data_IF_227728970026
#
_entry.id   IF_227728970026
#
_cell.length_a   1.000
_cell.length_b   1.000
_cell.length_c   1.000
_cell.angle_alpha   90.00
_cell.angle_beta   90.00
_cell.angle_gamma   90.00
#
_symmetry.space_group_name_H-M   'P 1'
#
loop_
_entity.id
_entity.type
_entity.pdbx_description
1 polymer ?
#
# COMPACT_ATOMS: atom_id res chain seq x y z
N UNK A 1 4.59 12.16 19.41
CA UNK A 1 3.79 12.98 18.47
C UNK A 1 2.90 13.86 18.31
N UNK A 2 3.56 14.74 17.55
CA UNK A 2 2.92 16.11 17.87
C UNK A 2 1.13 16.26 17.35
N UNK A 3 0.72 17.37 17.80
CA UNK A 3 -0.77 17.28 17.87
C UNK A 3 -1.04 17.31 16.24
N UNK A 4 -0.74 18.31 15.16
CA UNK A 4 -0.58 18.38 14.28
C UNK A 4 -0.60 16.74 13.70
N UNK A 5 0.50 16.31 13.51
CA UNK A 5 0.68 15.08 13.08
C UNK A 5 -0.15 13.94 13.24
N UNK A 6 -0.48 14.26 14.26
CA UNK A 6 -1.39 12.93 14.96
C UNK A 6 -3.09 13.37 13.95
N UNK A 7 -3.47 14.43 14.24
CA UNK A 7 -4.40 14.76 13.56
C UNK A 7 -4.54 14.62 11.52
N UNK A 8 -3.23 14.92 11.18
CA UNK A 8 -3.11 14.32 9.77
C UNK A 8 -3.11 12.82 9.47
N UNK A 9 -2.62 11.65 10.53
CA UNK A 9 -2.61 10.55 10.57
C UNK A 9 -4.21 10.01 10.65
N UNK A 10 -4.85 10.58 11.75
CA UNK A 10 -6.12 10.24 12.26
C UNK A 10 -7.02 10.81 10.82
N UNK A 11 -6.80 12.17 10.07
CA UNK A 11 -7.40 12.03 9.14
C UNK A 11 -7.44 11.44 7.77
N UNK A 12 -6.07 10.77 7.75
CA UNK A 12 -5.89 9.79 6.71
C UNK A 12 -6.08 8.70 6.49
N UNK A 13 -5.85 7.91 7.84
CA UNK A 13 -6.39 6.38 8.08
C UNK A 13 -7.97 6.66 7.82
N UNK A 14 -8.63 7.64 8.05
CA UNK A 14 -10.26 7.95 8.03
C UNK A 14 -10.44 7.72 6.52
N UNK A 15 -9.78 8.12 5.76
CA UNK A 15 -9.76 8.75 4.30
C UNK A 15 -9.39 7.27 3.54
N UNK A 16 -8.34 6.33 3.77
CA UNK A 16 -8.14 5.29 3.60
C UNK A 16 -8.76 4.08 3.52
N UNK A 17 -9.86 4.38 4.86
CA UNK A 17 -11.15 3.24 5.51
C UNK A 17 -12.26 3.21 5.26
N UNK A 18 -12.42 4.96 3.77
CA UNK A 18 -13.70 4.92 3.40
C UNK A 18 -14.31 3.30 2.33
N UNK A 19 -15.34 2.97 2.64
CA UNK A 19 -15.49 2.09 2.02
C UNK A 19 -15.58 2.34 0.44
N UNK A 20 -15.47 2.83 0.21
CA UNK A 20 -15.16 3.51 -1.76
C UNK A 20 -13.71 3.34 -2.16
N UNK A 21 -13.13 3.87 -0.82
CA UNK A 21 -11.70 3.68 -1.39
C UNK A 21 -10.82 2.48 -1.12
N UNK A 22 -10.84 2.30 0.04
CA UNK A 22 -10.70 1.09 0.68
C UNK A 22 -10.48 -0.26 -0.14
N UNK A 23 -11.78 -0.76 -1.08
CA UNK A 23 -11.49 -1.94 -1.99
C UNK A 23 -10.66 -1.73 -2.97
N UNK A 24 -10.67 -0.03 -3.12
CA UNK A 24 -9.45 0.29 -4.03
C UNK A 24 -8.34 -0.19 -4.38
N UNK A 25 -7.74 0.40 -3.06
CA UNK A 25 -6.54 -0.37 -2.30
C UNK A 25 -6.06 -1.64 -2.70
N UNK A 26 -6.79 -2.50 -2.76
CA UNK A 26 -6.94 -3.86 -2.69
C UNK A 26 -6.40 -4.62 -4.21
N UNK A 27 -6.98 -3.56 -5.03
CA UNK A 27 -6.78 -3.84 -6.35
C UNK A 27 -5.11 -3.24 -6.88
N UNK A 28 -4.66 -4.07 -7.78
CA UNK A 28 -2.96 -3.69 -8.05
C UNK A 28 -2.61 -3.93 -9.17
N UNK A 29 -2.83 -3.03 -10.10
CA UNK A 29 -2.65 -3.54 -11.53
C UNK A 29 -1.18 -4.43 -11.80
N UNK A 30 -1.10 -5.99 -11.56
CA UNK A 30 0.15 -6.53 -11.33
C UNK A 30 0.76 -6.56 -12.45
N UNK A 31 0.47 -6.46 -13.75
CA UNK A 31 1.38 -6.41 -14.91
C UNK A 31 1.70 -4.98 -15.12
N UNK A 32 1.26 -4.02 -14.94
CA UNK A 32 1.92 -2.53 -14.91
C UNK A 32 3.29 -2.70 -13.74
N UNK A 33 2.78 -2.90 -12.45
CA UNK A 33 3.93 -3.20 -11.32
C UNK A 33 4.90 -3.68 -11.75
N UNK A 34 4.87 -5.27 -12.39
CA UNK A 34 5.78 -6.51 -13.18
C UNK A 34 6.69 -5.41 -14.16
N UNK A 35 5.64 -4.72 -14.95
CA UNK A 35 6.85 -3.87 -15.82
C UNK A 35 7.91 -2.82 -15.53
N UNK A 36 7.23 -2.11 -14.14
CA UNK A 36 8.29 -1.26 -13.59
C UNK A 36 9.22 -1.86 -12.97
N UNK A 37 8.93 -3.22 -12.27
CA UNK A 37 9.77 -3.84 -11.54
C UNK A 37 11.06 -4.42 -12.24
N UNK A 38 11.06 -5.08 -13.81
CA UNK A 38 11.72 -5.55 -14.18
C UNK A 38 12.78 -4.93 -14.43
N UNK A 39 12.70 -3.30 -14.58
CA UNK A 39 13.63 -2.48 -14.43
C UNK A 39 14.22 -2.71 -13.06
N UNK A 40 14.28 -3.35 -11.99
CA UNK A 40 14.55 -2.94 -11.13
C UNK A 40 15.20 -4.69 -10.95
N UNK A 41 16.56 -4.71 -10.00
CA UNK A 41 17.27 -5.50 -9.93
C UNK A 41 16.47 -6.87 -8.78
N UNK A 42 15.43 -6.31 -7.95
CA UNK A 42 15.08 -7.06 -6.77
C UNK A 42 13.98 -7.82 -6.49
N UNK A 43 13.38 -8.02 -7.91
CA UNK A 43 11.83 -8.79 -7.88
C UNK A 43 11.74 -9.85 -6.57
N UNK A 44 12.88 -10.66 -6.10
CA UNK A 44 12.45 -11.25 -5.35
C UNK A 44 11.87 -10.82 -3.68
N UNK A 45 12.30 -9.50 -3.63
CA UNK A 45 12.58 -8.91 -2.08
C UNK A 45 11.02 -8.34 -2.52
N UNK A 46 10.04 -8.28 -3.32
CA UNK A 46 8.82 -7.53 -2.95
C UNK A 46 7.65 -8.23 -1.98
N UNK A 47 7.43 -7.61 -1.11
CA UNK A 47 6.74 -8.59 0.37
C UNK A 47 5.26 -7.92 -0.38
N UNK A 48 4.12 -8.21 0.43
CA UNK A 48 2.64 -8.13 0.86
C UNK A 48 2.53 -6.76 0.77
N UNK A 49 3.21 -5.78 2.15
CA UNK A 49 3.09 -5.02 2.71
C UNK A 49 3.88 -3.97 1.65
N UNK A 50 4.55 -3.88 1.01
CA UNK A 50 5.53 -3.40 0.39
C UNK A 50 4.62 -2.89 -0.95
N UNK A 51 3.50 -4.00 -1.67
CA UNK A 51 2.44 -3.45 -1.88
C UNK A 51 1.36 -2.84 -1.36
N UNK A 52 0.95 -3.25 -0.48
CA UNK A 52 0.11 -2.68 0.23
C UNK A 52 0.48 -0.85 -0.25
N UNK A 53 1.77 -0.74 0.61
CA UNK A 53 2.60 0.89 0.85
C UNK A 53 2.33 1.26 -0.32
N UNK A 54 2.85 0.84 -1.44
CA UNK A 54 2.51 1.24 -2.70
C UNK A 54 1.12 1.64 -3.00
N UNK A 55 -0.07 1.30 -3.17
CA UNK A 55 -1.28 1.56 -3.12
C UNK A 55 -1.58 2.56 -2.23
N UNK A 56 -0.82 2.84 -0.86
CA UNK A 56 -1.49 3.92 -0.23
C UNK A 56 -0.85 5.08 0.02
N UNK A 57 0.59 5.06 -1.26
CA UNK A 57 1.46 6.00 -1.72
C UNK A 57 0.69 6.55 -3.03
N UNK A 58 0.15 5.80 -3.49
CA UNK A 58 -0.76 6.46 -4.82
C UNK A 58 -1.69 6.98 -5.04
N UNK A 59 -2.73 6.37 -3.33
CA UNK A 59 -3.69 7.43 -2.62
C UNK A 59 -3.30 8.71 -2.43
N UNK A 60 -2.51 8.76 -1.41
CA UNK A 60 -1.71 10.04 -1.23
C UNK A 60 -1.56 11.20 -2.66
N UNK A 61 -1.27 10.72 -3.03
CA UNK A 61 -0.91 11.56 -4.11
C UNK A 61 -2.40 11.95 -5.05
N UNK A 62 -3.34 10.90 -5.10
CA UNK A 62 -4.39 11.60 -5.36
C UNK A 62 -5.12 12.90 -4.94
N UNK A 63 -5.02 12.68 -3.47
CA UNK A 63 -5.19 13.79 -2.27
C UNK A 63 -4.42 14.60 -1.97
N UNK A 64 -3.11 14.73 -2.80
CA UNK A 64 -1.90 15.86 -2.07
C UNK A 64 -1.40 15.46 -1.15
N UNK A 65 -1.86 14.38 -0.16
CA UNK A 65 -0.86 13.80 0.93
C UNK A 65 0.30 13.76 0.47
N UNK A 66 1.38 14.36 1.29
CA UNK A 66 3.26 14.48 0.77
C UNK A 66 3.86 14.06 1.43
N UNK A 67 3.56 14.45 2.88
CA UNK A 67 3.69 14.19 4.20
C UNK A 67 4.46 12.24 4.56
N UNK A 68 5.92 11.78 4.27
CA UNK A 68 6.02 10.93 4.30
C UNK A 68 6.17 10.36 5.88
N UNK A 69 5.81 10.66 6.66
CA UNK A 69 5.95 10.23 7.93
C UNK A 69 4.12 9.70 8.06
N UNK A 70 3.44 11.00 7.74
CA UNK A 70 1.98 10.66 7.71
C UNK A 70 1.96 9.10 6.98
N UNK A 71 1.95 8.96 5.97
CA UNK A 71 1.71 8.36 4.94
C UNK A 71 1.97 6.97 5.72
N UNK A 72 3.31 6.72 6.14
CA UNK A 72 4.72 5.90 6.45
C UNK A 72 3.43 5.69 7.84
N UNK A 73 3.11 6.14 8.78
CA UNK A 73 2.22 6.03 10.09
C UNK A 73 0.73 4.96 9.75
N UNK A 74 0.00 6.36 9.19
CA UNK A 74 -1.48 5.60 8.12
C UNK A 74 -1.14 4.36 7.64
N UNK A 75 -0.37 3.76 6.88
CA UNK A 75 -0.11 2.92 6.10
C UNK A 75 -0.17 1.44 7.06
N UNK A 76 1.14 1.82 7.97
CA UNK A 76 1.06 0.77 9.33
C UNK A 76 -0.15 0.24 9.80
N UNK A 77 -1.00 1.60 10.97
CA UNK A 77 -2.41 1.88 11.17
C UNK A 77 -3.80 0.03 10.45
N UNK A 78 -3.49 0.84 8.93
CA UNK A 78 -3.76 0.68 8.05
C UNK A 78 -3.99 -0.96 8.20
N UNK A 79 -2.61 -1.42 8.14
CA UNK A 79 -2.37 -2.97 7.76
C UNK A 79 -2.55 -3.44 9.14
N UNK A 80 -2.39 -2.84 9.92
CA UNK A 80 -2.25 -3.97 11.54
C UNK A 80 -3.61 -4.50 11.52
N UNK A 81 -4.87 -3.47 10.94
CA UNK A 81 -6.27 -3.81 11.07
C UNK A 81 -6.72 -4.58 10.04
N UNK A 82 -5.73 -4.27 9.18
CA UNK A 82 -6.51 -5.72 7.79
C UNK A 82 -6.68 -6.68 8.46
N UNK A 83 -7.67 -7.57 8.03
CA UNK A 83 -8.23 -9.14 8.45
C UNK A 83 -6.95 -9.80 7.41
N UNK A 84 -6.67 -11.32 7.97
CA UNK A 84 -5.97 -11.88 7.33
C UNK A 84 -6.31 -12.24 5.69
N UNK A 85 -7.43 -12.53 5.69
CA UNK A 85 -8.11 -12.26 4.06
C UNK A 85 -7.56 -11.01 3.08
N UNK A 86 -7.66 -9.67 3.72
CA UNK A 86 -7.42 -8.43 3.17
C UNK A 86 -5.98 -9.25 2.68
N UNK A 87 -4.97 -9.29 4.00
CA UNK A 87 -3.24 -9.08 3.74
C UNK A 87 -3.13 -10.49 2.60
N UNK A 88 -3.83 -11.35 2.14
CA UNK A 88 -3.73 -12.47 1.46
C UNK A 88 -3.69 -12.15 -0.15
N UNK A 89 -4.73 -11.03 -0.01
CA UNK A 89 -4.83 -10.53 -1.19
C UNK A 89 -3.58 -10.12 -2.05
N UNK A 90 -2.94 -9.16 -1.18
CA UNK A 90 -1.02 -8.87 -1.63
C UNK A 90 -0.53 -9.74 -1.15
N UNK A 91 -0.53 -11.01 -0.44
CA UNK A 91 0.70 -12.16 -0.45
C UNK A 91 0.32 -12.78 -2.06
N UNK A 92 -0.77 -13.17 -2.41
CA UNK A 92 -1.05 -13.69 -3.91
C UNK A 92 -0.37 -12.70 -5.10
N UNK A 93 -0.41 -11.60 -4.62
CA UNK A 93 0.35 -10.48 -5.93
C UNK A 93 1.84 -10.85 -5.37
N UNK A 94 2.21 -10.90 -4.45
CA UNK A 94 3.60 -10.53 -4.50
C UNK A 94 4.24 -12.12 -4.69
N UNK A 95 3.59 -13.14 -4.52
CA UNK A 95 3.58 -14.78 -5.47
C UNK A 95 3.57 -14.66 -6.41
N UNK A 96 2.83 -13.96 -7.27
CA UNK A 96 2.86 -13.83 -8.82
C UNK A 96 3.71 -13.09 -9.63
N UNK A 97 4.54 -11.83 -8.85
CA UNK A 97 5.42 -11.18 -9.54
C UNK A 97 6.48 -11.92 -8.76
N UNK A 98 7.08 -12.71 -7.92
CA UNK A 98 8.10 -13.01 -7.89
C UNK A 98 8.14 -14.65 -8.56
N UNK A 99 7.06 -15.22 -9.06
CA UNK A 99 7.02 -16.08 -10.07
C UNK A 99 7.62 -15.64 -11.73
N UNK A 100 7.33 -14.68 -11.88
CA UNK A 100 8.17 -14.24 -13.35
C UNK A 100 9.68 -14.61 -13.36
N UNK A 101 10.45 -14.02 -12.31
CA UNK A 101 11.90 -14.51 -12.41
C UNK A 101 12.13 -15.98 -11.95
N UNK A 102 11.76 -17.08 -11.80
CA UNK A 102 11.80 -18.30 -12.11
C UNK A 102 11.15 -18.97 -13.17
#
# INVERSE_FOLDING_TARGET
>A
MDTNTKREVENFVTHLRNPLIFPGLLQLDINSYIRTLQQKVNIKQVTAYNLFKKRVTEESRLINMTDGKVIGLSTNIVWRNMTSAQKNVFVIYARQIRSIRN
#
